data_IF_806230522127
#
_entry.id   IF_806230522127
#
_cell.length_a   1.000
_cell.length_b   1.000
_cell.length_c   1.000
_cell.angle_alpha   90.00
_cell.angle_beta   90.00
_cell.angle_gamma   90.00
#
_symmetry.space_group_name_H-M   'P 1'
#
loop_
_entity.id
_entity.type
_entity.pdbx_description
1 polymer ?
#
# COMPACT_ATOMS: atom_id res chain seq x y z
N UNK A 1 -8.23 -8.36 0.75
CA UNK A 1 -9.12 -8.27 2.30
C UNK A 1 -10.98 -9.03 2.14
N UNK A 2 -12.08 -8.21 1.15
CA UNK A 2 -13.21 -8.43 0.88
C UNK A 2 -13.43 -9.75 0.96
N UNK A 3 -12.94 -10.53 -0.23
CA UNK A 3 -13.20 -11.93 -0.28
C UNK A 3 -12.59 -12.84 0.62
N UNK A 4 -11.54 -12.56 1.21
CA UNK A 4 -10.99 -13.49 2.22
C UNK A 4 -11.93 -13.30 3.31
N UNK A 5 -12.73 -12.54 3.94
CA UNK A 5 -13.76 -12.34 4.86
C UNK A 5 -14.56 -12.70 4.43
N UNK A 6 -15.21 -13.01 3.19
CA UNK A 6 -16.73 -13.71 2.52
C UNK A 6 -16.40 -15.09 2.92
N UNK A 7 -14.91 -15.54 2.49
CA UNK A 7 -14.96 -17.35 2.33
C UNK A 7 -14.73 -17.34 3.75
N UNK A 8 -13.89 -16.78 4.41
CA UNK A 8 -13.94 -17.14 5.96
C UNK A 8 -14.68 -17.25 6.67
N UNK A 9 -16.18 -16.53 6.56
CA UNK A 9 -17.34 -16.43 7.54
C UNK A 9 -17.97 -17.86 6.75
N UNK A 10 -17.72 -18.33 5.70
CA UNK A 10 -18.69 -19.61 5.30
C UNK A 10 -17.70 -20.22 5.48
N UNK A 11 -16.83 -20.96 5.62
CA UNK A 11 -15.69 -21.85 6.60
C UNK A 11 -16.14 -21.91 8.04
N UNK A 12 -16.25 -20.45 8.85
CA UNK A 12 -16.12 -20.18 10.22
C UNK A 12 -17.09 -19.70 10.68
N UNK A 13 -18.20 -20.23 10.63
CA UNK A 13 -19.52 -19.52 10.77
C UNK A 13 -19.82 -19.32 12.10
N UNK A 14 -19.32 -19.92 13.12
CA UNK A 14 -19.36 -19.34 14.69
C UNK A 14 -18.13 -18.17 14.95
N UNK A 15 -17.40 -17.92 14.41
CA UNK A 15 -15.85 -17.08 14.66
C UNK A 15 -16.51 -15.82 14.31
N UNK A 16 -16.36 -14.64 15.82
CA UNK A 16 -16.68 -13.16 15.10
C UNK A 16 -15.21 -12.83 14.56
N UNK A 17 -15.85 -11.76 13.67
CA UNK A 17 -14.42 -11.26 12.93
C UNK A 17 -14.41 -10.03 12.90
N UNK A 18 -13.20 -9.01 13.50
CA UNK A 18 -13.52 -7.76 13.75
C UNK A 18 -12.17 -7.16 12.44
N UNK A 19 -12.25 -6.40 11.86
CA UNK A 19 -11.35 -5.68 10.89
C UNK A 19 -11.05 -3.99 11.57
N UNK A 20 -9.73 -4.01 11.18
CA UNK A 20 -9.12 -2.19 11.71
C UNK A 20 -8.26 -2.25 10.60
N UNK A 21 -8.21 -0.79 10.27
CA UNK A 21 -7.43 -0.23 9.33
C UNK A 21 -6.38 0.63 9.87
N UNK A 22 -5.14 0.62 9.96
CA UNK A 22 -4.32 1.10 11.01
C UNK A 22 -3.04 1.34 9.67
N UNK A 23 -2.16 2.17 10.38
CA UNK A 23 -0.57 2.19 9.79
C UNK A 23 0.10 1.31 10.43
N UNK A 24 1.09 0.22 9.52
CA UNK A 24 1.62 -0.79 9.39
C UNK A 24 2.88 -1.00 10.59
N UNK A 25 3.19 -0.07 10.95
CA UNK A 25 3.92 0.13 12.13
C UNK A 25 3.05 -0.55 13.67
N UNK A 26 1.57 0.30 13.78
CA UNK A 26 1.08 0.18 14.69
C UNK A 26 0.34 -1.01 14.72
N UNK A 27 -0.38 -1.45 13.53
CA UNK A 27 -0.41 -2.82 13.54
C UNK A 27 0.14 -4.03 14.08
N UNK A 28 1.41 -3.85 13.48
CA UNK A 28 2.46 -4.98 14.23
C UNK A 28 2.56 -4.94 15.23
N UNK A 29 2.49 -3.37 16.15
CA UNK A 29 2.33 -3.34 17.74
C UNK A 29 1.37 -3.99 18.07
N UNK A 30 0.22 -3.86 17.75
CA UNK A 30 -1.22 -4.69 18.34
C UNK A 30 -0.57 -6.50 18.07
N UNK A 31 -0.04 -6.67 17.11
CA UNK A 31 -0.20 -8.32 16.92
C UNK A 31 1.43 -8.67 18.17
N UNK A 32 2.36 -7.92 18.68
CA UNK A 32 3.36 -7.65 19.61
C UNK A 32 2.58 -7.84 20.95
N UNK A 33 1.73 -7.46 20.87
CA UNK A 33 0.99 -6.55 22.21
C UNK A 33 -0.48 -8.03 22.52
N UNK A 34 -0.16 -8.86 21.42
CA UNK A 34 -1.56 -9.78 21.61
C UNK A 34 -3.02 -9.29 21.56
N UNK A 35 -2.79 -7.62 21.18
CA UNK A 35 -4.40 -7.22 21.00
C UNK A 35 -4.28 -7.49 19.47
N UNK A 36 -4.22 -7.69 18.45
CA UNK A 36 -4.28 -8.34 17.43
C UNK A 36 -3.60 -9.88 16.71
N UNK A 37 -4.64 -10.71 16.30
CA UNK A 37 -4.15 -11.80 15.71
C UNK A 37 -3.40 -12.26 14.86
N UNK A 38 -3.95 -11.34 13.55
CA UNK A 38 -2.86 -10.98 12.56
C UNK A 38 -2.89 -9.50 11.99
N UNK A 39 -1.86 -9.08 11.02
CA UNK A 39 -1.70 -7.94 10.28
C UNK A 39 -1.37 -8.25 9.09
N UNK A 40 -2.21 -7.45 7.84
CA UNK A 40 -1.77 -7.67 6.51
C UNK A 40 -1.24 -6.25 6.38
N UNK A 41 -0.11 -6.31 5.95
CA UNK A 41 1.04 -5.13 5.85
C UNK A 41 1.86 -5.02 4.81
N UNK A 42 2.22 -4.18 4.04
CA UNK A 42 3.33 -4.17 3.00
C UNK A 42 4.24 -3.83 3.52
N UNK A 43 5.31 -4.78 2.89
CA UNK A 43 6.97 -4.54 3.51
C UNK A 43 7.11 -4.11 4.43
N UNK A 44 6.60 -4.96 5.39
CA UNK A 44 6.94 -4.37 7.63
C UNK A 44 8.43 -4.68 7.60
N UNK A 45 8.37 -3.60 8.28
CA UNK A 45 10.26 -3.97 8.62
C UNK A 45 10.18 -5.02 10.19
N UNK A 46 11.40 -5.66 9.60
CA UNK A 46 11.23 -7.16 10.77
C UNK A 46 11.44 -7.13 12.30
N UNK A 47 10.19 -7.75 13.10
CA UNK A 47 10.44 -7.59 14.23
C UNK A 47 10.57 -9.21 15.07
N UNK A 48 11.85 -8.84 16.32
CA UNK A 48 11.61 -10.01 17.09
C UNK A 48 10.15 -10.65 17.92
N UNK A 49 9.90 -11.61 17.55
CA UNK A 49 8.46 -11.88 17.98
C UNK A 49 7.29 -11.72 16.93
N UNK A 50 7.26 -11.39 16.15
CA UNK A 50 6.41 -11.62 14.61
C UNK A 50 7.14 -12.43 13.64
N UNK A 51 6.21 -13.52 13.29
CA UNK A 51 6.19 -13.93 12.12
C UNK A 51 5.71 -13.51 11.34
N UNK A 52 6.58 -12.86 9.89
CA UNK A 52 5.93 -12.83 8.71
C UNK A 52 6.03 -13.77 7.63
N UNK A 53 4.89 -13.87 6.69
CA UNK A 53 4.92 -14.51 5.55
C UNK A 53 4.49 -13.79 4.43
N UNK A 54 5.00 -13.86 2.85
CA UNK A 54 4.53 -13.07 2.13
C UNK A 54 3.59 -13.63 1.54
N UNK A 55 2.66 -13.10 1.29
CA UNK A 55 1.33 -12.97 0.34
C UNK A 55 1.17 -12.85 -1.17
N UNK A 56 2.15 -12.43 -1.50
CA UNK A 56 2.29 -11.56 -2.63
C UNK A 56 2.80 -10.26 -2.69
N UNK A 57 2.86 -9.71 -4.20
CA UNK A 57 3.10 -8.75 -4.54
C UNK A 57 1.97 -7.81 -5.38
N UNK A 58 2.23 -6.26 -5.37
CA UNK A 58 1.38 -5.33 -5.64
C UNK A 58 1.86 -4.69 -6.76
N UNK A 59 1.46 -4.04 -7.76
CA UNK A 59 1.96 -3.15 -8.40
C UNK A 59 1.37 -1.70 -8.39
N UNK A 60 2.57 -0.91 -8.42
CA UNK A 60 1.92 0.24 -8.51
C UNK A 60 1.25 0.63 -9.92
N UNK A 61 0.38 1.44 -10.15
CA UNK A 61 -0.10 1.49 -11.10
C UNK A 61 -0.52 3.36 -11.27
N UNK A 62 -0.74 3.66 -12.74
CA UNK A 62 -0.85 4.62 -12.97
C UNK A 62 -2.70 4.95 -13.32
N UNK A 63 -3.38 5.65 -12.45
CA UNK A 63 -4.79 6.29 -12.52
C UNK A 63 -4.71 7.21 -12.72
N UNK A 64 -5.81 7.75 -13.78
CA UNK A 64 -5.91 8.81 -14.56
C UNK A 64 -7.13 9.05 -15.19
N UNK A 65 -6.99 10.54 -15.36
CA UNK A 65 -8.66 10.40 -16.51
C UNK A 65 -7.93 9.43 -17.94
N UNK A 66 -9.27 9.74 -18.16
CA UNK A 66 -9.80 8.30 -19.54
C UNK A 66 -8.74 8.70 -20.58
N UNK A 67 -9.08 9.91 -20.95
CA UNK A 67 -8.50 11.19 -22.17
C UNK A 67 -7.15 11.36 -22.06
N UNK A 68 -6.36 10.80 -20.83
CA UNK A 68 -4.77 10.86 -20.74
C UNK A 68 -4.89 9.53 -20.41
N UNK A 69 -5.77 8.51 -20.22
CA UNK A 69 -5.10 6.78 -20.69
C UNK A 69 -3.86 6.52 -21.69
N UNK A 70 -2.77 6.17 -20.81
CA UNK A 70 -1.47 6.08 -21.83
C UNK A 70 -1.57 4.73 -22.48
N UNK A 71 -1.82 4.44 -23.78
CA UNK A 71 -1.81 2.52 -24.07
C UNK A 71 -2.01 1.59 -23.04
N UNK A 72 -2.41 0.68 -23.21
CA UNK A 72 -2.47 -0.77 -22.15
C UNK A 72 -0.56 -0.63 -22.19
N UNK A 73 0.03 -1.03 -21.00
CA UNK A 73 0.82 -1.60 -20.64
C UNK A 73 2.00 -0.67 -19.51
N UNK A 74 3.08 -0.68 -19.19
CA UNK A 74 3.87 -0.11 -18.43
C UNK A 74 3.54 1.45 -18.96
N UNK A 75 3.82 2.09 -18.17
CA UNK A 75 4.07 3.86 -18.16
C UNK A 75 5.00 4.29 -17.32
N UNK A 76 5.94 5.08 -18.58
CA UNK A 76 7.37 5.72 -18.24
C UNK A 76 6.83 6.97 -17.21
N UNK A 77 7.18 6.78 -15.81
CA UNK A 77 7.22 7.54 -14.70
C UNK A 77 7.43 9.31 -15.28
N UNK A 78 8.61 9.25 -15.65
CA UNK A 78 9.25 10.75 -16.29
C UNK A 78 8.33 11.05 -17.54
N UNK A 79 7.01 10.57 -17.99
CA UNK A 79 6.24 10.57 -18.83
C UNK A 79 5.02 11.18 -18.49
N UNK A 80 4.55 11.22 -17.31
CA UNK A 80 3.46 11.20 -16.96
C UNK A 80 3.31 12.93 -16.46
N UNK A 81 2.20 13.27 -16.21
CA UNK A 81 2.06 14.83 -15.84
C UNK A 81 2.24 14.87 -14.48
N UNK A 82 3.47 15.45 -14.19
CA UNK A 82 4.00 15.84 -12.79
C UNK A 82 2.97 16.80 -12.11
N UNK A 83 2.61 17.73 -12.89
CA UNK A 83 2.03 19.25 -12.37
C UNK A 83 0.64 18.58 -11.33
N UNK A 84 0.14 17.77 -11.96
CA UNK A 84 -1.36 17.43 -11.83
C UNK A 84 -1.78 15.89 -11.16
N UNK A 85 -0.74 15.90 -10.38
CA UNK A 85 -0.61 14.17 -9.31
C UNK A 85 -0.95 14.47 -7.78
N UNK A 86 -1.72 13.53 -7.50
CA UNK A 86 -2.28 13.28 -5.72
C UNK A 86 -1.15 12.33 -5.17
N UNK A 87 -0.23 12.80 -4.52
CA UNK A 87 0.56 12.14 -3.77
C UNK A 87 -0.39 11.66 -2.51
N UNK A 88 0.55 10.25 -1.90
CA UNK A 88 -0.17 9.32 -0.72
C UNK A 88 0.26 9.65 0.67
N UNK A 89 1.15 10.82 0.72
CA UNK A 89 2.37 11.11 1.97
C UNK A 89 3.43 10.44 1.68
N UNK A 90 4.36 10.89 2.97
CA UNK A 90 5.59 10.26 2.91
C UNK A 90 5.24 9.42 4.29
N UNK A 91 4.59 9.15 4.81
CA UNK A 91 4.29 8.56 5.67
C UNK A 91 3.65 7.28 5.40
N UNK A 92 3.12 6.98 3.92
CA UNK A 92 2.75 5.74 2.90
C UNK A 92 4.11 4.93 2.84
N UNK A 93 4.74 3.49 3.09
CA UNK A 93 5.44 3.06 2.53
C UNK A 93 5.55 3.41 0.69
N UNK A 94 4.29 3.36 -0.08
CA UNK A 94 4.04 3.12 -1.09
C UNK A 94 4.49 4.91 -2.03
N UNK A 95 4.21 6.10 -0.56
CA UNK A 95 4.72 7.23 -1.18
C UNK A 95 6.05 7.16 -1.24
N UNK A 96 6.78 6.81 -0.22
CA UNK A 96 8.84 6.63 -0.19
C UNK A 96 9.03 5.83 -1.52
N UNK A 97 8.18 4.85 -1.92
CA UNK A 97 8.39 3.97 -3.17
C UNK A 97 8.73 4.83 -4.55
N UNK A 98 7.39 5.74 -4.12
CA UNK A 98 7.35 6.94 -5.81
C UNK A 98 8.83 7.47 -5.64
N UNK A 99 8.58 8.46 -4.05
CA UNK A 99 9.68 9.26 -4.15
C UNK A 99 11.42 8.94 -4.65
N UNK A 100 11.47 7.37 -4.06
CA UNK A 100 12.76 7.19 -4.72
C UNK A 100 12.82 6.92 -6.27
N UNK A 101 11.83 6.18 -6.25
CA UNK A 101 11.95 5.96 -8.10
C UNK A 101 12.05 7.50 -8.88
N UNK A 102 11.81 8.42 -8.22
CA UNK A 102 11.75 9.86 -9.01
C UNK A 102 13.03 10.47 -9.04
N UNK A 103 14.32 10.34 -7.77
CA UNK A 103 15.25 10.31 -7.12
C UNK A 103 16.11 9.68 -7.89
N UNK A 104 15.71 8.40 -8.38
CA UNK A 104 16.61 7.71 -9.08
C UNK A 104 16.63 7.86 -10.68
N UNK A 105 15.96 8.63 -10.96
CA UNK A 105 15.22 9.52 -12.14
C UNK A 105 15.73 10.62 -12.49
N UNK A 106 16.42 11.19 -11.31
CA UNK A 106 16.89 13.05 -11.35
C UNK A 106 15.65 13.91 -11.39
N UNK A 107 14.22 13.30 -11.06
CA UNK A 107 13.11 14.04 -11.08
C UNK A 107 12.48 14.74 -9.67
N UNK A 108 13.44 14.31 -8.39
CA UNK A 108 13.31 14.69 -6.95
C UNK A 108 12.30 16.63 -6.94
N UNK A 109 12.50 17.28 -7.77
CA UNK A 109 11.44 18.41 -7.69
C UNK A 109 10.38 17.85 -7.85
N UNK A 110 9.98 16.67 -8.50
CA UNK A 110 8.40 16.86 -8.79
C UNK A 110 8.18 16.63 -7.50
N UNK A 111 6.78 17.55 -7.21
CA UNK A 111 5.98 17.41 -5.78
C UNK A 111 4.86 17.49 -6.46
N UNK A 112 4.12 16.40 -5.58
CA UNK A 112 2.40 16.25 -5.78
C UNK A 112 1.60 17.84 -5.62
N UNK A 113 0.64 17.88 -6.54
CA UNK A 113 -0.31 18.95 -6.32
C UNK A 113 -1.15 19.02 -4.86
N UNK A 114 -1.38 17.88 -4.55
CA UNK A 114 -2.20 17.65 -3.32
C UNK A 114 -1.77 16.46 -2.70
N UNK A 115 -1.21 16.36 -1.35
CA UNK A 115 -1.42 14.94 -0.14
C UNK A 115 -2.72 14.18 0.26
N UNK A 116 -2.74 12.82 0.07
CA UNK A 116 -3.44 11.96 0.77
C UNK A 116 -3.58 11.96 2.35
#
# INVERSE_FOLDING_TARGET
IPQAVREFRQRCPGVSLEIETRHGDELQGLVMSRELDIAVVFDPAPRPGVTSSALGQAEVVYLGPASNAPPHGPVQLAALDDQHWIGIGNSDPLGGLIAQAFRDLGLEERTPMIEA
#
